data_IF_494286283291
#
_entry.id   IF_494286283291
#
_cell.length_a   1.000
_cell.length_b   1.000
_cell.length_c   1.000
_cell.angle_alpha   90.00
_cell.angle_beta   90.00
_cell.angle_gamma   90.00
#
_symmetry.space_group_name_H-M   'P 1'
#
loop_
_entity.id
_entity.type
_entity.pdbx_description
1 polymer ?
#
# COMPACT_ATOMS: atom_id res chain seq x y z
N UNK A 1 12.58 27.64 -12.46
CA UNK A 1 11.50 27.14 -11.14
C UNK A 1 11.02 25.62 -11.91
N UNK A 2 11.70 24.75 -11.91
CA UNK A 2 11.00 23.49 -12.17
C UNK A 2 10.13 22.76 -11.80
N UNK A 3 8.44 22.58 -12.08
CA UNK A 3 8.10 21.36 -11.00
C UNK A 3 8.23 20.83 -10.62
N UNK A 4 8.26 19.69 -10.14
CA UNK A 4 8.55 18.31 -9.65
C UNK A 4 7.76 17.42 -10.16
N UNK A 5 8.73 16.64 -11.25
CA UNK A 5 8.43 15.56 -11.80
C UNK A 5 8.44 14.12 -11.31
N UNK A 6 7.18 13.31 -11.12
CA UNK A 6 7.27 12.02 -11.24
C UNK A 6 6.18 11.02 -11.80
N UNK A 7 6.44 10.34 -11.46
CA UNK A 7 5.35 8.66 -12.33
C UNK A 7 4.47 8.51 -11.23
N UNK A 8 2.89 8.63 -11.66
CA UNK A 8 1.52 8.30 -10.97
C UNK A 8 1.14 6.96 -11.26
N UNK A 9 1.16 5.80 -10.73
CA UNK A 9 0.19 4.91 -11.56
C UNK A 9 -0.76 4.78 -10.32
N UNK A 10 -1.99 4.52 -10.81
CA UNK A 10 -3.37 4.47 -9.58
C UNK A 10 -3.54 2.94 -9.79
N UNK A 11 -4.28 2.42 -9.28
CA UNK A 11 -5.29 1.19 -9.20
C UNK A 11 -6.57 1.17 -8.52
N UNK A 12 -7.59 0.90 -8.90
CA UNK A 12 -8.54 0.70 -8.27
C UNK A 12 -9.54 0.14 -8.72
N UNK A 13 -10.29 -0.73 -7.98
CA UNK A 13 -11.36 -2.26 -8.55
C UNK A 13 -12.62 -1.33 -8.97
N UNK A 14 -13.07 -0.22 -9.05
CA UNK A 14 -13.60 1.26 -9.52
C UNK A 14 -13.03 1.98 -10.94
N UNK A 15 -13.58 1.90 -11.01
CA UNK A 15 -13.44 3.20 -13.13
C UNK A 15 -13.22 4.60 -12.68
N UNK A 16 -11.87 4.77 -12.33
CA UNK A 16 -11.29 6.17 -12.16
C UNK A 16 -11.31 7.23 -13.40
N UNK A 17 -12.01 7.95 -13.40
CA UNK A 17 -11.50 9.44 -14.08
C UNK A 17 -10.27 10.03 -14.66
N UNK A 18 -9.90 10.09 -16.12
CA UNK A 18 -8.79 10.26 -16.30
C UNK A 18 -8.25 11.56 -15.07
N UNK A 19 -6.89 11.64 -15.06
CA UNK A 19 -6.53 12.57 -14.03
C UNK A 19 -4.90 13.18 -15.47
N UNK A 20 -5.12 14.39 -15.22
CA UNK A 20 -3.95 14.84 -15.87
C UNK A 20 -2.60 14.68 -15.41
N UNK A 21 -1.55 13.95 -16.29
CA UNK A 21 -0.09 13.23 -15.87
C UNK A 21 -0.43 12.08 -14.68
N UNK A 22 -1.59 11.37 -14.43
CA UNK A 22 -1.66 10.12 -13.64
C UNK A 22 -2.04 8.67 -14.65
N UNK A 23 -1.46 7.67 -14.43
CA UNK A 23 -1.75 6.34 -15.17
C UNK A 23 -2.35 6.16 -14.23
N UNK A 24 -4.05 5.64 -14.70
CA UNK A 24 -5.31 5.00 -14.07
C UNK A 24 -5.94 3.97 -14.47
N UNK A 25 -5.52 2.75 -13.74
CA UNK A 25 -5.56 1.42 -14.06
C UNK A 25 -6.87 1.12 -13.39
N UNK A 26 -8.32 1.55 -14.07
CA UNK A 26 -9.42 1.12 -12.95
C UNK A 26 -9.74 -0.08 -13.40
N UNK A 27 -11.18 -0.25 -12.85
CA UNK A 27 -11.59 -1.87 -12.90
C UNK A 27 -10.62 -3.06 -12.81
N UNK A 28 -9.43 -2.73 -12.15
CA UNK A 28 -8.49 -3.70 -11.59
C UNK A 28 -8.52 -4.34 -10.43
N UNK A 29 -8.38 -5.36 -10.14
CA UNK A 29 -8.06 -6.07 -8.46
C UNK A 29 -6.62 -6.00 -8.78
N UNK A 30 -6.01 -5.36 -7.73
CA UNK A 30 -4.76 -5.31 -6.81
C UNK A 30 -4.45 -7.00 -6.72
N UNK A 31 -4.87 -7.46 -6.10
CA UNK A 31 -4.69 -8.49 -5.72
C UNK A 31 -4.73 -9.68 -6.63
N UNK A 32 -4.88 -9.41 -8.20
CA UNK A 32 -4.83 -10.32 -9.16
C UNK A 32 -3.77 -10.04 -9.98
N UNK A 33 -2.65 -11.11 -10.22
CA UNK A 33 -1.40 -11.06 -10.49
C UNK A 33 -1.22 -10.31 -11.86
N UNK A 34 -1.95 -10.36 -12.79
CA UNK A 34 -2.43 -9.51 -14.35
C UNK A 34 -2.32 -8.19 -14.11
N UNK A 35 -2.40 -7.55 -12.62
CA UNK A 35 -2.92 -6.31 -12.71
C UNK A 35 -1.07 -5.74 -11.99
N UNK A 36 -0.13 -6.77 -11.18
CA UNK A 36 0.81 -6.44 -10.98
C UNK A 36 1.85 -6.73 -12.63
N UNK A 37 1.70 -7.17 -13.07
CA UNK A 37 1.90 -7.11 -14.69
C UNK A 37 1.74 -5.74 -15.43
N UNK A 38 0.71 -5.45 -15.39
CA UNK A 38 0.16 -3.89 -15.70
C UNK A 38 1.13 -2.96 -15.27
N UNK A 39 1.21 -3.19 -14.03
CA UNK A 39 1.76 -1.94 -12.85
C UNK A 39 3.18 -1.90 -13.76
N UNK A 40 3.68 -2.71 -13.63
CA UNK A 40 5.74 -3.07 -14.73
C UNK A 40 5.50 -2.76 -15.20
N UNK A 41 5.07 -3.02 -16.49
CA UNK A 41 4.48 -2.55 -17.74
C UNK A 41 4.89 -1.26 -18.20
N UNK A 42 3.83 -0.57 -17.38
CA UNK A 42 3.78 0.83 -16.90
C UNK A 42 5.27 1.84 -15.86
N UNK A 43 5.48 0.80 -15.57
CA UNK A 43 6.55 1.29 -14.61
C UNK A 43 8.37 1.57 -15.57
N UNK A 44 8.08 0.56 -16.26
CA UNK A 44 9.13 0.80 -17.60
C UNK A 44 10.51 0.01 -16.60
N UNK A 45 10.89 -0.42 -15.87
CA UNK A 45 12.16 -0.80 -15.31
C UNK A 45 12.32 0.00 -14.27
N UNK A 46 11.52 1.07 -13.96
CA UNK A 46 11.35 1.85 -12.90
C UNK A 46 11.26 1.22 -11.22
N UNK A 47 11.92 1.10 -10.81
CA UNK A 47 11.29 0.70 -9.37
C UNK A 47 10.80 1.98 -8.43
N UNK A 48 9.73 1.81 -7.41
CA UNK A 48 8.66 2.62 -6.72
C UNK A 48 9.73 3.30 -5.25
N UNK A 49 9.54 4.66 -5.42
CA UNK A 49 10.07 5.31 -4.19
C UNK A 49 8.96 5.40 -2.96
N UNK A 50 7.46 5.50 -3.55
CA UNK A 50 6.53 5.20 -2.43
C UNK A 50 5.05 4.56 -2.74
N UNK A 51 4.84 3.57 -1.88
CA UNK A 51 3.56 3.21 -2.31
C UNK A 51 2.51 3.44 -1.40
N UNK A 52 1.17 3.74 -1.96
CA UNK A 52 -0.30 4.72 -0.62
C UNK A 52 -0.86 3.30 -1.11
N UNK A 53 -1.45 2.77 -0.15
CA UNK A 53 -2.70 1.85 -0.06
C UNK A 53 -3.86 2.33 0.96
N UNK A 54 -5.11 2.86 0.14
CA UNK A 54 -6.24 3.23 0.80
C UNK A 54 -7.06 2.15 1.09
N UNK A 55 -6.62 0.61 0.27
CA UNK A 55 -7.50 -0.19 0.21
C UNK A 55 -8.52 -0.51 1.41
N UNK A 56 -9.81 -0.73 1.19
CA UNK A 56 -10.19 -1.76 2.29
C UNK A 56 -11.14 -2.67 1.76
N UNK A 57 -11.49 -3.86 2.30
CA UNK A 57 -12.40 -4.46 1.86
C UNK A 57 -13.91 -4.15 2.08
N UNK A 58 -15.00 -4.86 1.43
CA UNK A 58 -16.26 -4.62 2.00
C UNK A 58 -16.90 -4.67 2.98
N UNK A 59 -16.96 -4.27 4.05
CA UNK A 59 -16.97 -4.43 5.10
C UNK A 59 -18.53 -5.08 5.52
N UNK A 60 -18.33 -6.46 6.28
CA UNK A 60 -19.42 -7.68 6.45
C UNK A 60 -20.28 -7.23 7.68
N UNK A 61 -19.39 -6.48 8.46
CA UNK A 61 -20.35 -5.87 9.64
C UNK A 61 -19.49 -6.88 10.77
N UNK A 62 -18.29 -7.70 10.89
CA UNK A 62 -18.50 -8.30 12.03
C UNK A 62 -16.99 -7.81 12.22
N UNK A 63 -16.37 -6.94 13.13
CA UNK A 63 -15.17 -6.90 13.20
C UNK A 63 -13.97 -7.63 13.53
N UNK A 64 -13.87 -8.88 13.89
CA UNK A 64 -13.06 -9.86 13.42
C UNK A 64 -12.53 -10.12 11.95
N UNK A 65 -13.61 -10.38 11.42
CA UNK A 65 -13.37 -10.55 10.05
C UNK A 65 -13.05 -9.65 8.87
N UNK A 66 -13.54 -8.33 9.14
CA UNK A 66 -13.41 -7.30 8.67
C UNK A 66 -11.80 -7.14 8.96
N UNK A 67 -11.40 -7.17 10.28
CA UNK A 67 -9.61 -6.88 10.83
C UNK A 67 -8.72 -8.27 10.02
N UNK A 68 -9.43 -9.44 9.93
CA UNK A 68 -8.55 -10.04 8.97
C UNK A 68 -8.36 -10.00 7.58
N UNK A 69 -9.95 -9.80 6.58
CA UNK A 69 -10.01 -9.34 5.46
C UNK A 69 -8.88 -7.83 5.67
N UNK A 70 -8.45 -6.84 6.15
CA UNK A 70 -8.19 -5.81 6.01
C UNK A 70 -6.55 -6.07 5.61
N UNK A 71 -6.56 -7.10 6.74
CA UNK A 71 -4.85 -7.44 6.99
C UNK A 71 -4.29 -8.78 6.19
N UNK A 72 -5.20 -9.17 5.17
CA UNK A 72 -5.19 -9.94 4.16
C UNK A 72 -4.81 -9.04 2.58
N UNK A 73 -5.05 -8.40 3.08
CA UNK A 73 -5.25 -7.23 1.78
C UNK A 73 -3.48 -6.21 1.83
N UNK A 74 -3.40 -6.03 3.22
CA UNK A 74 -2.26 -5.28 3.35
C UNK A 74 -1.06 -5.82 3.26
N UNK A 75 -1.06 -7.60 3.57
CA UNK A 75 -0.23 -8.41 3.14
C UNK A 75 0.08 -8.30 2.04
N UNK A 76 -0.85 -8.19 0.96
CA UNK A 76 -0.63 -8.31 -0.76
C UNK A 76 0.14 -7.08 -1.35
N UNK A 77 -0.23 -6.20 -0.08
CA UNK A 77 0.85 -4.45 -0.74
C UNK A 77 1.83 -4.77 -0.31
N UNK A 78 1.89 -4.95 0.87
CA UNK A 78 3.79 -5.50 1.47
C UNK A 78 4.55 -6.09 0.45
N UNK A 79 3.67 -7.42 0.08
CA UNK A 79 4.29 -8.41 -0.62
C UNK A 79 4.96 -7.35 -2.13
N UNK A 80 3.96 -6.90 -2.65
CA UNK A 80 4.38 -5.79 -3.44
C UNK A 80 5.09 -4.86 -3.66
N UNK A 81 5.55 -4.09 -2.42
CA UNK A 81 5.87 -3.06 -2.04
C UNK A 81 7.60 -3.60 -2.32
N UNK A 82 7.61 -4.71 -1.37
CA UNK A 82 9.01 -5.35 -1.20
C UNK A 82 9.72 -5.87 -2.43
N UNK A 83 8.96 -6.45 -3.39
CA UNK A 83 9.55 -6.79 -4.62
C UNK A 83 9.43 -5.97 -5.69
N UNK A 84 9.55 -4.27 -5.56
CA UNK A 84 9.18 -3.36 -6.61
C UNK A 84 9.99 -2.43 -6.43
N UNK A 85 10.21 -1.90 -5.15
CA UNK A 85 10.19 -0.66 -4.48
C UNK A 85 12.04 -0.46 -4.21
N UNK A 86 12.54 0.90 -4.20
CA UNK A 86 13.53 1.28 -4.04
C UNK A 86 14.59 0.74 -2.64
N UNK A 87 15.37 1.05 -2.57
CA UNK A 87 16.09 1.28 -1.10
C UNK A 87 15.84 2.63 -0.48
N UNK A 88 15.32 2.90 0.44
CA UNK A 88 14.94 3.61 0.93
C UNK A 88 13.61 4.65 0.16
N UNK A 89 12.36 3.45 -0.07
CA UNK A 89 11.07 4.05 -0.42
C UNK A 89 10.39 3.68 1.37
N UNK A 90 9.42 4.24 1.12
CA UNK A 90 8.66 4.40 1.71
C UNK A 90 6.80 3.73 1.23
N UNK A 91 6.40 3.27 2.08
CA UNK A 91 5.31 2.65 2.47
C UNK A 91 4.13 2.82 3.40
N UNK A 92 2.97 3.23 3.11
CA UNK A 92 1.90 3.43 3.77
C UNK A 92 0.67 3.13 3.24
N UNK A 93 0.07 1.94 4.25
CA UNK A 93 -1.19 1.49 4.09
C UNK A 93 -2.39 1.21 5.14
N UNK A 94 -3.56 1.46 4.80
CA UNK A 94 -4.70 1.66 5.77
C UNK A 94 -4.93 0.40 6.31
N UNK A 95 -5.26 0.12 7.70
CA UNK A 95 -5.37 -1.28 8.53
C UNK A 95 -6.20 -0.77 9.03
N UNK A 96 -7.64 -1.45 9.95
CA UNK A 96 -8.31 -1.54 10.97
C UNK A 96 -7.40 -2.12 12.43
N UNK A 97 -7.54 -1.41 13.26
CA UNK A 97 -7.06 -1.77 14.24
C UNK A 97 -7.29 -2.94 14.95
N UNK A 98 -7.35 -3.78 15.60
CA UNK A 98 -7.05 -5.33 15.57
C UNK A 98 -5.80 -6.08 16.47
N UNK A 99 -6.20 -7.39 16.55
CA UNK A 99 -5.26 -7.97 17.54
C UNK A 99 -3.85 -8.81 16.44
N UNK A 100 -3.84 -8.28 15.41
CA UNK A 100 -2.90 -8.93 14.32
C UNK A 100 -1.46 -7.50 13.94
N UNK A 101 -2.06 -6.47 14.72
CA UNK A 101 -1.10 -4.87 14.43
C UNK A 101 0.12 -5.40 14.78
N UNK A 102 0.56 -6.09 15.76
CA UNK A 102 1.95 -6.47 16.49
C UNK A 102 2.73 -7.31 14.96
N UNK A 103 1.90 -8.49 14.93
CA UNK A 103 2.47 -9.17 13.61
C UNK A 103 3.16 -8.45 12.36
N UNK A 104 1.90 -8.20 11.89
CA UNK A 104 2.10 -6.74 10.59
C UNK A 104 3.20 -5.81 11.02
N UNK A 105 3.19 -5.24 11.95
CA UNK A 105 4.31 -4.23 11.95
C UNK A 105 5.58 -4.58 12.07
N UNK A 106 5.97 -6.12 13.24
CA UNK A 106 6.95 -7.04 13.06
C UNK A 106 7.19 -7.51 11.97
N UNK A 107 6.55 -8.09 11.24
CA UNK A 107 7.12 -8.38 9.78
C UNK A 107 7.49 -7.49 8.69
N UNK A 108 6.86 -6.10 9.03
CA UNK A 108 7.82 -4.90 8.11
C UNK A 108 9.13 -4.14 8.81
N UNK A 109 8.92 -4.13 10.42
CA UNK A 109 10.58 -3.95 10.71
C UNK A 109 11.41 -4.36 10.17
N UNK A 110 11.26 -5.97 9.65
CA UNK A 110 12.33 -6.45 8.61
C UNK A 110 13.27 -6.28 7.72
N UNK A 111 12.04 -5.35 6.88
CA UNK A 111 12.14 -4.91 5.70
C UNK A 111 12.22 -3.49 5.55
N UNK A 112 11.96 -2.46 6.61
CA UNK A 112 12.16 -1.26 6.63
C UNK A 112 12.60 -0.56 7.46
N UNK A 113 13.65 0.31 7.65
CA UNK A 113 14.07 0.75 8.80
C UNK A 113 13.29 1.84 10.19
N UNK A 114 12.13 2.47 9.60
CA UNK A 114 11.07 2.93 10.79
C UNK A 114 9.77 2.23 10.23
N UNK A 115 9.02 1.72 11.19
CA UNK A 115 7.17 1.19 11.29
C UNK A 115 6.93 1.62 12.20
N UNK A 116 5.76 2.32 12.38
CA UNK A 116 4.69 3.07 12.97
C UNK A 116 3.23 3.06 12.54
N UNK A 117 2.41 3.21 13.20
CA UNK A 117 1.32 3.36 13.35
C UNK A 117 0.97 4.79 13.42
N UNK A 118 0.49 5.00 12.46
CA UNK A 118 0.17 6.78 12.29
C UNK A 118 -1.76 6.87 12.09
N UNK A 119 -2.55 7.74 13.16
CA UNK A 119 -3.54 8.25 12.98
C UNK A 119 -3.74 9.42 12.27
N UNK A 120 -4.17 10.11 11.40
CA UNK A 120 -4.42 11.31 10.29
C UNK A 120 -5.77 11.97 11.42
N UNK A 121 -5.17 12.95 11.17
CA UNK A 121 -6.25 14.14 11.92
C UNK A 121 -7.68 13.92 11.26
N UNK A 122 -7.47 14.00 9.76
CA UNK A 122 -8.55 13.37 8.98
C UNK A 122 -9.47 12.52 9.64
N UNK A 123 -9.04 11.43 10.19
CA UNK A 123 -9.71 10.57 10.85
C UNK A 123 -10.73 10.51 11.14
N UNK A 124 -12.14 9.70 11.39
CA UNK A 124 -13.16 10.20 12.33
C UNK A 124 -12.95 8.95 13.14
N UNK A 125 -13.35 10.28 14.40
CA UNK A 125 -12.63 9.87 15.74
C UNK A 125 -12.98 8.36 16.61
N UNK A 126 -14.13 8.06 15.73
CA UNK A 126 -15.63 6.76 16.06
C UNK A 126 -14.65 5.82 14.90
N UNK A 127 -13.97 6.09 13.96
CA UNK A 127 -13.41 4.85 13.26
C UNK A 127 -12.18 4.18 13.81
N UNK A 128 -11.51 3.12 13.59
CA UNK A 128 -10.62 1.92 14.02
C UNK A 128 -9.71 2.26 12.99
N UNK A 129 -9.75 2.95 11.81
CA UNK A 129 -8.62 2.96 10.79
C UNK A 129 -7.43 3.69 11.43
N UNK A 130 -6.56 3.26 11.26
CA UNK A 130 -5.12 3.36 11.29
C UNK A 130 -4.48 2.95 10.16
N UNK A 131 -3.00 3.60 9.92
CA UNK A 131 -2.23 3.56 8.49
C UNK A 131 -0.76 3.29 9.59
N UNK A 132 -0.53 2.06 8.97
CA UNK A 132 0.93 1.78 8.95
C UNK A 132 2.06 2.02 8.13
N UNK A 133 2.76 3.17 8.79
CA UNK A 133 3.88 4.07 7.90
C UNK A 133 5.16 3.03 7.90
N UNK A 134 5.67 2.53 6.85
CA UNK A 134 7.09 2.00 6.86
C UNK A 134 7.89 2.60 6.17
N UNK A 135 8.91 3.24 6.47
CA UNK A 135 9.97 4.37 6.05
C UNK A 135 11.32 3.43 5.96
N UNK A 136 12.36 3.64 4.93
CA UNK A 136 13.27 3.79 4.72
C UNK A 136 13.41 1.64 4.48
N UNK A 137 12.83 1.61 2.91
CA UNK A 137 13.46 0.06 2.50
C UNK A 137 14.50 -0.31 2.25
N UNK A 138 15.19 -1.26 3.24
CA UNK A 138 16.25 -1.83 3.38
C UNK A 138 16.77 -2.73 2.18
N UNK A 139 15.91 -2.93 1.28
CA UNK A 139 16.06 -3.54 -0.04
C UNK A 139 16.06 -5.87 0.59
N UNK A 140 15.93 -6.30 -0.14
CA UNK A 140 15.69 -8.00 0.09
C UNK A 140 17.49 -8.03 -0.20
N UNK A 141 17.56 -8.60 0.71
CA UNK A 141 19.35 -9.24 0.77
C UNK A 141 19.36 -10.41 -0.25
N UNK A 142 20.09 -10.38 -1.32
CA UNK A 142 20.10 -11.14 -1.96
C UNK A 142 21.27 -12.08 -1.48
N UNK A 143 21.26 -13.46 -0.49
CA UNK A 143 22.28 -14.05 -0.51
C UNK A 143 22.60 -15.29 -1.54
#
# INVERSE_FOLDING_TARGET
>A
NELPTGLLISIDLQQIYPIKGATLLGNSDFTCPKTWQKIKEHLNGQSIDVVLSDMAPNATGVKHLDHDLIIRLAYSVIKFAILNSNVGATCLIKILDGNQNSDIEKALKKFYLNVKFVKPESSRTDSSEKYLLARGFKGIKQN
#
